data_IF_188391366774
#
_entry.id   IF_188391366774
#
_cell.length_a   1.000
_cell.length_b   1.000
_cell.length_c   1.000
_cell.angle_alpha   90.00
_cell.angle_beta   90.00
_cell.angle_gamma   90.00
#
_symmetry.space_group_name_H-M   'P 1'
#
loop_
_entity.id
_entity.type
_entity.pdbx_description
1 polymer ?
#
# COMPACT_ATOMS: atom_id res chain seq x y z
N UNK A 1 13.75 -17.14 -16.65
CA UNK A 1 13.65 -15.15 -16.38
C UNK A 1 13.98 -14.29 -17.74
N UNK A 2 12.88 -13.73 -18.29
CA UNK A 2 13.54 -13.23 -19.38
C UNK A 2 14.27 -12.44 -19.08
N UNK A 3 15.56 -11.26 -20.26
CA UNK A 3 15.92 -10.05 -20.15
C UNK A 3 15.12 -9.13 -19.56
N UNK A 4 13.86 -8.85 -20.21
CA UNK A 4 12.83 -8.29 -19.95
C UNK A 4 12.34 -7.94 -18.66
N UNK A 5 11.96 -9.34 -17.71
CA UNK A 5 12.26 -9.67 -16.23
C UNK A 5 13.09 -9.30 -15.39
N UNK A 6 14.29 -8.87 -15.79
CA UNK A 6 15.31 -8.91 -14.86
C UNK A 6 15.33 -7.59 -15.26
N UNK A 7 15.24 -6.60 -16.29
CA UNK A 7 15.21 -5.17 -16.55
C UNK A 7 14.63 -3.98 -15.67
N UNK A 8 13.40 -4.97 -15.09
CA UNK A 8 12.03 -4.47 -14.15
C UNK A 8 12.09 -4.80 -13.02
N UNK A 9 13.32 -5.68 -12.71
CA UNK A 9 13.70 -6.32 -10.76
C UNK A 9 14.29 -5.26 -10.71
N UNK A 10 14.01 -4.31 -9.68
CA UNK A 10 14.59 -3.42 -8.58
C UNK A 10 14.00 -2.24 -9.00
N UNK A 11 12.98 -1.84 -10.12
CA UNK A 11 12.26 -0.69 -10.58
C UNK A 11 11.96 0.06 -9.48
N UNK A 12 11.71 0.90 -9.34
CA UNK A 12 11.36 1.75 -7.95
C UNK A 12 10.71 3.00 -8.14
N UNK A 13 9.43 3.24 -7.46
CA UNK A 13 8.75 5.09 -7.48
C UNK A 13 9.70 6.12 -7.11
N UNK A 14 8.99 7.24 -6.98
CA UNK A 14 10.03 8.51 -6.27
C UNK A 14 9.19 8.37 -4.87
N UNK A 15 10.44 8.63 -4.52
CA UNK A 15 10.08 8.75 -2.87
C UNK A 15 8.35 9.83 -2.49
N UNK A 16 7.64 9.41 -1.84
CA UNK A 16 6.53 9.97 -1.50
C UNK A 16 6.12 10.12 -0.20
N UNK A 17 5.15 10.89 0.48
CA UNK A 17 4.74 11.93 2.01
C UNK A 17 3.53 11.58 1.67
N UNK A 18 2.72 10.74 3.24
CA UNK A 18 1.41 10.48 3.09
C UNK A 18 1.48 11.06 4.62
N UNK A 19 0.66 12.34 4.86
CA UNK A 19 0.41 12.80 6.22
C UNK A 19 -0.98 11.90 6.86
N UNK A 20 -0.92 11.44 7.84
CA UNK A 20 -2.36 11.12 8.90
C UNK A 20 -2.34 11.64 9.54
N UNK A 21 -3.48 12.15 10.09
CA UNK A 21 -3.82 12.39 11.96
C UNK A 21 -5.10 10.93 12.68
N UNK A 22 -4.78 10.93 13.92
CA UNK A 22 -5.75 10.32 14.75
C UNK A 22 -6.80 9.81 13.79
N UNK A 23 -7.43 10.76 13.38
CA UNK A 23 -8.97 10.73 12.26
C UNK A 23 -8.94 9.72 11.65
N UNK A 24 -7.71 9.82 10.71
CA UNK A 24 -7.35 9.02 9.39
C UNK A 24 -7.03 7.27 10.62
N UNK A 25 -6.70 7.12 11.58
CA UNK A 25 -6.25 6.07 12.13
C UNK A 25 -7.38 5.43 12.70
N UNK A 26 -8.75 6.21 13.32
CA UNK A 26 -10.05 5.49 14.09
C UNK A 26 -10.83 5.58 12.59
N UNK A 27 -10.63 6.43 11.15
CA UNK A 27 -11.75 5.83 10.54
C UNK A 27 -11.77 4.34 9.35
N UNK A 28 -10.06 4.31 9.63
CA UNK A 28 -9.36 3.14 9.20
C UNK A 28 -9.83 1.91 9.91
N UNK A 29 -9.58 2.07 11.57
CA UNK A 29 -10.03 0.93 12.33
C UNK A 29 -11.76 0.60 12.36
N UNK A 30 -12.74 1.95 12.08
CA UNK A 30 -13.90 1.80 11.71
C UNK A 30 -13.85 0.64 10.30
N UNK A 31 -13.03 1.24 9.30
CA UNK A 31 -13.64 0.72 8.43
C UNK A 31 -13.36 -0.66 8.46
N UNK A 32 -12.75 -1.49 8.66
CA UNK A 32 -11.28 -2.46 9.48
C UNK A 32 -12.54 -3.65 10.59
N UNK A 33 -13.69 -2.60 10.92
CA UNK A 33 -14.91 -3.57 11.96
C UNK A 33 -14.15 -3.59 13.39
N UNK A 34 -13.56 -2.31 13.85
CA UNK A 34 -13.49 -1.64 14.77
C UNK A 34 -14.61 -1.04 15.21
N UNK A 35 -14.59 -1.20 16.79
CA UNK A 35 -16.50 -0.86 17.21
C UNK A 35 -16.52 -0.18 18.52
N UNK A 36 -17.00 0.47 18.84
CA UNK A 36 -17.28 1.51 20.18
C UNK A 36 -16.69 0.90 21.85
N UNK A 37 -17.05 -0.20 21.23
CA UNK A 37 -16.34 -1.12 22.26
C UNK A 37 -15.06 -1.53 22.60
N UNK A 38 -14.35 -0.75 21.73
CA UNK A 38 -12.73 -0.89 21.64
C UNK A 38 -12.01 0.56 20.96
N UNK A 39 -12.42 1.40 22.46
CA UNK A 39 -11.83 2.69 22.52
C UNK A 39 -10.55 2.99 22.03
N UNK A 40 -9.57 2.43 22.24
CA UNK A 40 -8.34 2.26 21.90
C UNK A 40 -7.63 2.61 20.14
N UNK A 41 -8.48 2.53 19.78
CA UNK A 41 -8.44 2.21 17.89
C UNK A 41 -9.78 3.28 17.13
N UNK A 42 -10.61 3.46 18.37
CA UNK A 42 -11.64 4.90 17.73
C UNK A 42 -11.91 6.07 18.74
N UNK A 43 -11.25 6.28 19.38
CA UNK A 43 -11.15 7.75 20.53
C UNK A 43 -9.20 8.11 20.76
N UNK A 44 -9.43 9.10 20.15
CA UNK A 44 -8.28 9.98 20.03
C UNK A 44 -7.23 9.88 21.41
N UNK A 45 -7.78 9.66 22.69
CA UNK A 45 -7.36 9.29 23.81
C UNK A 45 -6.55 8.22 24.30
N UNK A 46 -5.44 8.46 24.32
CA UNK A 46 -4.26 6.74 24.49
C UNK A 46 -4.32 5.96 23.18
N UNK A 47 -4.73 6.50 22.14
CA UNK A 47 -5.07 5.67 20.53
C UNK A 47 -3.77 4.58 20.26
N UNK A 48 -3.99 3.96 19.64
CA UNK A 48 -3.26 2.88 19.27
C UNK A 48 -3.81 2.49 17.84
N UNK A 49 -2.67 2.05 16.86
CA UNK A 49 -2.76 2.16 15.17
C UNK A 49 -3.02 1.00 15.12
N UNK A 50 -3.80 0.70 14.44
CA UNK A 50 -4.20 -1.06 13.97
C UNK A 50 -2.98 -1.21 12.62
N UNK A 51 -1.78 -2.27 12.97
CA UNK A 51 -1.45 -2.65 12.39
C UNK A 51 -1.33 -2.17 10.87
N UNK A 52 -2.28 -3.08 10.12
CA UNK A 52 -2.56 -2.97 8.49
C UNK A 52 -2.94 -1.36 8.36
N UNK A 53 -3.02 -0.32 8.92
CA UNK A 53 -3.24 0.73 8.57
C UNK A 53 -1.48 1.21 7.66
N UNK A 54 -0.77 0.86 7.86
CA UNK A 54 0.48 0.80 7.25
C UNK A 54 0.21 0.31 5.31
N UNK A 55 -1.05 -0.53 5.40
CA UNK A 55 -0.99 -0.74 3.82
C UNK A 55 -1.69 0.96 2.76
N UNK A 56 -2.03 1.87 3.52
CA UNK A 56 -2.34 3.57 3.16
C UNK A 56 -1.53 3.45 2.29
N UNK A 57 -0.13 3.74 2.59
CA UNK A 57 0.76 4.21 1.32
C UNK A 57 0.18 3.65 -0.03
N UNK A 58 0.33 2.39 -0.14
CA UNK A 58 0.15 1.17 -1.26
C UNK A 58 -1.15 2.22 -1.76
N UNK A 59 -1.76 2.55 -1.03
CA UNK A 59 -3.25 2.40 -1.60
C UNK A 59 -4.13 4.34 -2.25
N UNK A 60 -2.91 4.92 -1.15
CA UNK A 60 -2.79 6.48 -1.74
C UNK A 60 -3.80 6.99 -1.33
N UNK A 61 -4.66 6.74 -0.54
CA UNK A 61 -5.35 7.35 0.10
C UNK A 61 -6.28 7.44 1.77
N UNK A 62 -5.30 8.28 2.34
CA UNK A 62 -6.21 8.44 3.68
C UNK A 62 -7.26 9.70 3.63
N UNK A 63 -6.94 10.42 2.71
CA UNK A 63 -7.84 11.31 2.75
C UNK A 63 -8.46 11.33 1.18
N UNK A 64 -9.38 10.86 1.26
CA UNK A 64 -10.54 11.08 0.02
C UNK A 64 -11.05 12.41 -0.56
N UNK A 65 -9.69 13.28 -0.62
CA UNK A 65 -10.18 14.42 -1.41
C UNK A 65 -9.85 13.97 -2.66
N UNK A 66 -10.65 14.87 -3.55
CA UNK A 66 -10.34 14.65 -5.13
C UNK A 66 -9.00 15.14 -5.53
N UNK A 67 -7.99 15.84 -4.54
CA UNK A 67 -6.68 16.68 -4.87
C UNK A 67 -5.69 15.69 -4.79
N UNK A 68 -5.26 14.20 -4.26
CA UNK A 68 -4.82 13.45 -4.40
C UNK A 68 -4.57 12.36 -5.47
N UNK A 69 -3.67 12.24 -6.64
CA UNK A 69 -3.82 11.59 -7.66
C UNK A 69 -3.43 10.68 -7.17
N UNK A 70 -4.12 9.32 -7.58
CA UNK A 70 -3.99 7.81 -6.85
C UNK A 70 -2.40 7.80 -6.87
N UNK A 71 -1.42 7.66 -6.09
CA UNK A 71 0.13 6.91 -6.38
C UNK A 71 0.08 5.71 -7.73
N UNK A 72 0.88 6.28 -8.43
CA UNK A 72 0.69 4.68 -9.02
C UNK A 72 1.43 3.90 -8.50
N UNK A 73 0.87 2.56 -8.06
CA UNK A 73 1.78 1.35 -7.74
C UNK A 73 2.66 1.31 -8.42
N UNK A 74 3.11 0.50 -8.34
CA UNK A 74 4.41 -0.45 -9.37
C UNK A 74 3.56 -1.83 -9.92
N UNK A 75 3.03 -2.09 -9.77
CA UNK A 75 2.05 -2.55 -10.72
C UNK A 75 1.47 -1.97 -12.05
N UNK A 76 1.33 -0.35 -12.10
CA UNK A 76 0.87 0.12 -13.01
C UNK A 76 1.71 0.99 -13.60
N UNK A 77 3.09 0.86 -13.28
CA UNK A 77 4.38 1.05 -14.03
C UNK A 77 4.64 -0.33 -14.93
N UNK A 78 4.62 -1.48 -14.02
CA UNK A 78 4.50 -2.43 -14.77
C UNK A 78 3.40 -2.77 -15.82
N UNK A 79 2.47 -2.08 -15.93
CA UNK A 79 1.44 -2.15 -16.99
C UNK A 79 2.11 -1.57 -17.69
N UNK A 80 2.55 -0.17 -17.65
CA UNK A 80 2.41 0.62 -18.60
C UNK A 80 3.83 0.20 -19.68
N UNK A 81 4.55 -0.90 -18.92
CA UNK A 81 5.90 -1.58 -19.38
C UNK A 81 5.77 -3.26 -20.49
N UNK A 82 4.84 -3.66 -19.58
CA UNK A 82 4.21 -4.90 -20.35
C UNK A 82 3.19 -4.99 -21.28
N UNK A 83 2.63 -4.02 -21.51
CA UNK A 83 1.03 -3.88 -22.10
C UNK A 83 -0.10 -3.54 -20.91
N UNK A 84 -0.91 -2.80 -21.54
CA UNK A 84 -2.41 -3.15 -20.54
C UNK A 84 -2.77 -4.16 -19.70
N UNK A 85 -2.50 -4.57 -18.87
CA UNK A 85 -3.58 -4.99 -17.98
C UNK A 85 -4.85 -5.04 -17.77
N UNK A 86 -5.32 -6.03 -18.95
CA UNK A 86 -7.01 -5.59 -18.13
C UNK A 86 -7.41 -5.76 -16.96
N UNK A 87 -7.10 -6.10 -16.06
CA UNK A 87 -7.55 -6.19 -15.00
C UNK A 87 -6.05 -6.87 -13.89
N UNK A 88 -5.98 -7.03 -12.53
CA UNK A 88 -5.35 -7.45 -11.48
C UNK A 88 -6.27 -7.21 -10.16
N UNK A 89 -5.81 -8.63 -9.99
CA UNK A 89 -5.94 -8.59 -8.62
C UNK A 89 -5.36 -8.74 -7.35
N UNK A 90 -5.08 -8.08 -6.12
CA UNK A 90 -4.25 -8.16 -5.08
C UNK A 90 -4.43 -9.80 -4.33
N UNK A 91 -3.19 -10.65 -4.23
CA UNK A 91 -3.26 -12.01 -3.90
C UNK A 91 -2.81 -12.10 -2.00
N UNK A 92 -1.61 -11.61 -1.56
CA UNK A 92 -1.56 -11.04 -0.18
C UNK A 92 -1.04 -10.36 0.39
N UNK A 93 -0.93 -9.54 1.15
CA UNK A 93 -0.14 -8.30 2.04
C UNK A 93 0.79 -9.13 3.10
N UNK A 94 2.04 -9.06 3.13
CA UNK A 94 2.75 -9.60 4.41
C UNK A 94 3.76 -7.92 4.54
N UNK A 95 2.98 -7.91 6.42
CA UNK A 95 3.45 -6.63 7.07
C UNK A 95 4.73 -7.06 7.92
N UNK A 96 6.05 -6.17 7.58
CA UNK A 96 7.21 -6.25 8.64
C UNK A 96 7.39 -4.84 9.99
N UNK A 97 6.87 -4.72 10.46
CA UNK A 97 7.09 -3.81 11.58
C UNK A 97 8.14 -3.53 11.89
N UNK A 98 9.00 -2.58 12.35
CA UNK A 98 10.05 -2.33 13.41
C UNK A 98 9.97 -1.69 14.26
N UNK A 99 8.50 -0.94 14.32
CA UNK A 99 7.91 -0.50 15.36
C UNK A 99 6.51 -0.13 15.26
N UNK A 100 5.60 0.14 16.37
CA UNK A 100 4.60 0.62 16.35
C UNK A 100 4.18 2.13 15.36
N UNK A 101 3.18 2.07 14.30
CA UNK A 101 2.76 3.49 13.92
C UNK A 101 2.69 4.28 14.96
N UNK A 102 2.72 5.43 15.19
CA UNK A 102 2.77 6.23 16.14
C UNK A 102 1.09 6.94 15.83
N UNK A 103 0.37 7.08 16.85
CA UNK A 103 -1.10 7.21 16.45
C UNK A 103 -1.00 9.02 17.08
N UNK A 104 -2.24 9.38 16.32
CA UNK A 104 -2.48 10.47 16.36
C UNK A 104 -2.04 11.49 15.87
N UNK A 105 -0.66 12.55 15.19
CA UNK A 105 -0.39 12.83 13.90
C UNK A 105 1.15 12.28 13.20
N UNK A 106 1.18 11.99 12.32
CA UNK A 106 2.54 11.30 11.34
C UNK A 106 2.63 11.65 10.27
N UNK A 107 3.65 11.03 9.65
CA UNK A 107 3.51 10.91 8.09
C UNK A 107 4.28 9.63 8.04
N UNK A 108 4.04 8.91 6.84
CA UNK A 108 4.94 7.61 6.04
C UNK A 108 5.67 8.19 5.07
N UNK A 109 6.78 8.23 4.94
CA UNK A 109 7.81 8.62 4.07
C UNK A 109 8.07 6.93 3.40
N UNK A 110 7.41 6.78 1.82
CA UNK A 110 7.59 5.83 1.19
C UNK A 110 7.78 5.66 -0.39
N UNK A 111 8.03 4.65 -0.58
CA UNK A 111 8.06 4.18 -2.33
C UNK A 111 7.83 2.68 -2.24
N UNK A 112 7.48 2.23 -3.42
CA UNK A 112 7.01 1.58 -4.31
C UNK A 112 8.41 0.54 -4.58
N UNK A 113 9.05 -0.63 -4.32
CA UNK A 113 9.81 -1.02 -5.32
C UNK A 113 9.59 -2.53 -6.09
N UNK A 114 9.89 -2.97 -6.89
CA UNK A 114 9.28 -3.83 -7.68
C UNK A 114 10.65 -5.17 -7.66
N UNK A 115 9.83 -5.94 -6.42
CA UNK A 115 11.00 -7.04 -5.90
C UNK A 115 11.00 -8.24 -6.73
N UNK A 116 9.64 -9.11 -7.45
CA UNK A 116 9.80 -10.23 -8.14
C UNK A 116 8.77 -9.99 -9.78
N UNK A 117 8.86 -10.93 -10.19
CA UNK A 117 8.00 -10.89 -11.61
C UNK A 117 7.81 -12.35 -11.85
N UNK A 118 6.86 -13.37 -11.94
CA UNK A 118 6.54 -14.26 -11.99
C UNK A 118 5.55 -14.61 -13.25
N UNK A 119 5.91 -14.79 -14.69
CA UNK A 119 5.23 -15.18 -15.26
C UNK A 119 4.43 -16.98 -15.05
N UNK A 120 3.45 -16.74 -15.19
CA UNK A 120 2.48 -18.37 -14.75
C UNK A 120 2.37 -19.00 -15.75
N UNK A 121 2.97 -18.53 -17.00
CA UNK A 121 2.22 -18.92 -18.60
C UNK A 121 1.03 -18.49 -19.41
N UNK A 122 0.86 -18.85 -20.36
CA UNK A 122 -0.11 -18.39 -21.39
C UNK A 122 -1.05 -18.95 -20.94
N UNK A 123 -1.82 -17.51 -21.08
CA UNK A 123 -3.20 -16.73 -20.55
C UNK A 123 -3.50 -17.02 -19.19
N UNK A 124 -2.46 -17.46 -17.87
CA UNK A 124 -2.59 -16.82 -16.89
C UNK A 124 -2.26 -15.48 -16.16
N UNK A 125 -1.23 -14.69 -17.41
CA UNK A 125 -1.17 -13.78 -16.62
C UNK A 125 -0.15 -13.44 -16.09
N UNK A 126 0.34 -12.74 -15.27
CA UNK A 126 1.88 -12.39 -14.36
C UNK A 126 1.49 -12.27 -12.81
N UNK A 127 2.29 -12.71 -12.13
CA UNK A 127 2.05 -12.60 -10.53
C UNK A 127 3.68 -11.54 -10.14
N UNK A 128 3.40 -10.18 -9.88
CA UNK A 128 3.99 -9.51 -9.28
C UNK A 128 4.10 -9.26 -7.77
N UNK A 129 5.33 -9.16 -6.94
CA UNK A 129 5.57 -8.97 -5.66
C UNK A 129 6.57 -6.86 -5.82
N UNK A 130 6.15 -6.48 -5.37
CA UNK A 130 6.70 -5.17 -4.33
C UNK A 130 6.54 -5.04 -3.23
N UNK A 131 7.72 -4.47 -2.63
CA UNK A 131 7.99 -3.72 -1.49
C UNK A 131 7.67 -2.20 -1.37
N UNK A 132 6.81 -2.01 -0.12
CA UNK A 132 6.56 -0.56 0.44
C UNK A 132 7.52 0.37 1.10
#
# INVERSE_FOLDING_TARGET
MTERETQLQGLATEWRTMAYTWRDCALYALAVGATGEEPQYTYEKDMQVIPTFGVLPYWGAVNVTPQFPRPRAVPVLVEELLQPAQSYVNLDYEFLYHRPIPAGKGSFVYRDVLTDLFDRGEGRGMAVRSQV
#
